data_IF_963665436898
#
_entry.id   IF_963665436898
#
_cell.length_a   1.000
_cell.length_b   1.000
_cell.length_c   1.000
_cell.angle_alpha   90.00
_cell.angle_beta   90.00
_cell.angle_gamma   90.00
#
_symmetry.space_group_name_H-M   'P 1'
#
loop_
_entity.id
_entity.type
_entity.pdbx_description
1 polymer ?
#
# COMPACT_ATOMS: atom_id res chain seq x y z
N UNK A 1 16.16 4.72 18.58
CA UNK A 1 15.37 3.22 18.63
C UNK A 1 14.60 3.39 17.28
N UNK A 2 14.23 4.33 16.12
CA UNK A 2 14.52 4.17 14.58
C UNK A 2 15.61 3.61 14.01
N UNK A 3 16.60 3.84 14.53
CA UNK A 3 17.80 3.28 13.80
C UNK A 3 18.20 1.75 14.36
N UNK A 4 17.77 1.71 15.75
CA UNK A 4 17.71 0.48 16.60
C UNK A 4 16.89 -0.78 15.59
N UNK A 5 15.74 -0.09 15.35
CA UNK A 5 14.79 -1.00 14.58
C UNK A 5 15.31 -1.35 12.86
N UNK A 6 15.94 -0.30 12.47
CA UNK A 6 16.90 -0.70 11.04
C UNK A 6 17.77 -1.66 11.50
N UNK A 7 18.68 -1.52 12.19
CA UNK A 7 19.43 -2.05 12.18
C UNK A 7 19.00 -3.56 12.79
N UNK A 8 17.84 -3.98 13.91
CA UNK A 8 17.53 -4.79 14.09
C UNK A 8 16.87 -5.77 12.70
N UNK A 9 16.11 -5.66 11.82
CA UNK A 9 15.56 -5.53 10.63
C UNK A 9 16.72 -6.42 9.86
N UNK A 10 17.60 -5.64 9.48
CA UNK A 10 18.63 -5.85 8.72
C UNK A 10 19.06 -6.97 8.93
N UNK A 11 19.64 -7.11 10.26
CA UNK A 11 20.41 -8.69 11.19
C UNK A 11 19.04 -9.54 11.14
N UNK A 12 18.25 -9.38 10.88
CA UNK A 12 17.12 -10.60 10.49
C UNK A 12 16.94 -10.75 9.37
N UNK A 13 17.11 -10.04 8.47
CA UNK A 13 17.30 -10.27 7.36
C UNK A 13 18.67 -10.81 6.24
N UNK A 14 19.87 -10.85 7.57
CA UNK A 14 20.98 -11.47 7.26
C UNK A 14 20.67 -12.88 7.09
N UNK A 15 19.93 -13.04 8.71
CA UNK A 15 19.51 -14.82 8.86
C UNK A 15 18.25 -15.24 8.10
N UNK A 16 17.56 -14.50 7.70
CA UNK A 16 16.56 -14.98 7.05
C UNK A 16 16.12 -13.55 5.72
N UNK A 17 16.96 -14.38 4.59
CA UNK A 17 16.99 -13.36 3.53
C UNK A 17 15.50 -13.31 2.83
N UNK A 18 14.43 -14.00 2.95
CA UNK A 18 12.99 -14.49 2.37
C UNK A 18 12.10 -14.02 3.45
N UNK A 19 12.61 -13.61 4.64
CA UNK A 19 11.24 -12.95 5.70
C UNK A 19 10.58 -12.01 4.99
N UNK A 20 9.51 -11.85 4.59
CA UNK A 20 8.40 -11.08 4.07
C UNK A 20 8.05 -9.84 4.86
N UNK A 21 7.88 -10.06 6.23
CA UNK A 21 7.35 -9.27 7.09
C UNK A 21 8.53 -8.69 7.64
N UNK A 22 9.82 -8.96 8.03
CA UNK A 22 10.86 -8.11 8.45
C UNK A 22 11.21 -7.02 7.07
N UNK A 23 11.40 -7.57 5.41
CA UNK A 23 10.96 -7.01 4.61
C UNK A 23 10.24 -5.97 4.05
N UNK A 24 8.98 -6.27 4.85
CA UNK A 24 7.85 -5.02 4.71
C UNK A 24 8.13 -3.92 5.84
N UNK A 25 8.61 -4.65 7.06
CA UNK A 25 8.94 -3.41 8.60
C UNK A 25 9.74 -2.37 8.23
N UNK A 26 10.72 -3.23 7.45
CA UNK A 26 11.94 -2.36 6.75
C UNK A 26 11.51 -1.11 5.85
N UNK A 27 10.69 -1.84 4.65
CA UNK A 27 10.00 -0.86 3.77
C UNK A 27 9.13 0.16 4.48
N UNK A 28 8.67 -0.19 5.49
CA UNK A 28 7.70 0.98 6.04
C UNK A 28 8.03 1.86 6.85
N UNK A 29 9.84 1.44 7.70
CA UNK A 29 10.29 2.13 8.18
C UNK A 29 10.96 3.54 7.52
N UNK A 30 11.91 2.63 6.50
CA UNK A 30 12.38 3.73 5.32
C UNK A 30 11.91 4.87 4.63
N UNK A 31 10.24 4.42 4.70
CA UNK A 31 9.39 5.79 4.40
C UNK A 31 9.08 7.07 5.05
N UNK A 32 9.43 6.56 6.76
CA UNK A 32 9.56 7.89 7.54
C UNK A 32 10.67 7.99 8.30
N UNK A 33 11.26 7.43 8.18
CA UNK A 33 13.02 7.58 8.51
C UNK A 33 13.91 7.68 7.68
N UNK A 34 14.87 8.40 7.86
CA UNK A 34 16.35 8.98 7.07
C UNK A 34 17.08 8.20 7.71
N UNK A 35 17.88 7.17 7.05
CA UNK A 35 19.23 6.28 7.36
C UNK A 35 20.32 7.39 7.44
N UNK A 36 21.34 7.10 8.79
CA UNK A 36 22.46 8.04 8.42
C UNK A 36 23.41 7.60 7.17
N UNK A 37 23.21 6.46 7.08
CA UNK A 37 24.51 6.02 5.79
C UNK A 37 23.08 5.83 4.59
N UNK A 38 22.94 7.12 4.00
CA UNK A 38 22.24 7.44 2.69
C UNK A 38 22.82 6.85 1.48
N UNK A 39 23.87 6.58 1.61
CA UNK A 39 24.80 5.97 0.01
C UNK A 39 24.75 4.56 0.08
N UNK A 40 24.76 3.97 1.15
CA UNK A 40 24.41 2.56 0.55
C UNK A 40 22.84 2.19 0.95
N UNK A 41 22.37 2.72 1.31
CA UNK A 41 20.82 2.95 1.41
C UNK A 41 20.37 2.62 -0.01
N UNK A 42 20.28 1.48 -0.66
CA UNK A 42 19.35 1.66 -2.35
C UNK A 42 17.46 1.85 -1.43
N UNK A 43 16.88 0.62 -1.06
CA UNK A 43 15.90 1.42 -0.65
C UNK A 43 15.53 2.74 -0.01
N UNK A 44 16.19 3.31 0.57
CA UNK A 44 16.00 4.66 0.55
C UNK A 44 16.31 5.68 -0.15
N UNK A 45 17.39 5.34 -1.26
CA UNK A 45 17.26 6.41 -2.50
C UNK A 45 16.09 5.67 -3.51
N UNK A 46 15.91 4.86 -3.54
CA UNK A 46 14.69 4.83 -4.65
C UNK A 46 13.29 5.09 -4.16
N UNK A 47 12.89 5.20 -3.06
CA UNK A 47 11.57 5.64 -2.11
C UNK A 47 12.05 7.57 -2.52
N UNK A 48 12.60 7.78 -2.31
CA UNK A 48 13.79 9.14 -2.40
C UNK A 48 13.14 9.44 -3.90
N UNK A 49 13.59 8.87 -4.77
CA UNK A 49 13.04 8.82 -6.19
C UNK A 49 11.22 9.02 -6.47
N UNK A 50 10.91 7.88 -5.87
CA UNK A 50 9.66 7.78 -5.59
C UNK A 50 8.83 9.28 -5.55
N UNK A 51 9.54 9.56 -4.54
CA UNK A 51 8.57 11.29 -4.10
C UNK A 51 9.28 12.35 -4.73
N UNK A 52 9.84 12.35 -5.54
CA UNK A 52 10.45 13.11 -6.73
C UNK A 52 9.56 13.34 -7.76
N UNK A 53 8.39 12.30 -8.13
CA UNK A 53 7.61 11.81 -8.97
C UNK A 53 6.33 12.85 -8.76
N UNK A 54 6.59 13.85 -8.99
CA UNK A 54 5.62 15.10 -9.05
C UNK A 54 3.82 14.63 -9.51
N UNK A 55 3.10 14.37 -8.79
CA UNK A 55 1.70 13.44 -9.08
C UNK A 55 0.74 14.36 -9.73
N UNK A 56 0.58 15.42 -8.92
CA UNK A 56 -0.05 16.27 -8.99
C UNK A 56 -0.16 17.58 -8.69
N UNK A 57 -0.19 18.78 -10.02
CA UNK A 57 0.26 20.11 -9.55
C UNK A 57 -1.04 20.66 -8.58
N UNK A 58 -1.71 20.50 -8.74
CA UNK A 58 -3.20 21.21 -7.89
C UNK A 58 -4.16 20.61 -7.22
N UNK A 59 -4.57 20.98 -6.77
CA UNK A 59 -5.38 20.43 -5.54
C UNK A 59 -7.02 19.51 -6.79
N UNK A 60 -7.33 20.33 -7.62
CA UNK A 60 -9.30 20.20 -8.37
C UNK A 60 -8.42 20.19 -9.73
N UNK A 61 -6.90 18.95 -10.33
CA UNK A 61 -6.96 18.99 -11.35
C UNK A 61 -7.52 17.14 -11.46
N UNK A 62 -7.94 16.31 -12.54
CA UNK A 62 -8.46 15.34 -12.82
C UNK A 62 -7.12 14.83 -13.43
N UNK A 63 -6.47 13.68 -13.45
CA UNK A 63 -5.42 12.87 -13.56
C UNK A 63 -5.84 12.54 -15.13
N UNK A 64 -5.26 12.42 -15.97
CA UNK A 64 -5.28 12.41 -17.33
C UNK A 64 -5.04 10.74 -17.71
N UNK A 65 -5.12 9.96 -18.69
CA UNK A 65 -4.75 8.86 -18.73
C UNK A 65 -2.89 9.37 -19.52
N UNK A 66 -2.91 9.81 -19.89
CA UNK A 66 -1.65 9.94 -20.56
C UNK A 66 -0.50 10.64 -19.17
N UNK A 67 -1.13 11.37 -18.38
CA UNK A 67 -0.39 11.50 -16.67
C UNK A 67 -0.01 10.09 -15.87
N UNK A 68 -1.34 9.12 -16.15
CA UNK A 68 -1.42 7.96 -15.24
C UNK A 68 -0.36 7.14 -16.04
N UNK A 69 -0.56 6.81 -17.18
CA UNK A 69 0.69 6.14 -18.26
C UNK A 69 2.18 6.69 -17.70
N UNK A 70 1.98 7.90 -17.79
CA UNK A 70 3.91 8.57 -17.61
C UNK A 70 3.99 8.32 -15.92
N UNK A 71 3.18 8.22 -15.27
CA UNK A 71 3.44 8.21 -13.92
C UNK A 71 3.94 6.80 -13.51
N UNK A 72 2.93 5.69 -14.21
CA UNK A 72 4.04 4.36 -14.44
C UNK A 72 5.08 4.06 -14.93
N UNK A 73 4.81 4.41 -16.26
CA UNK A 73 6.79 4.51 -16.93
C UNK A 73 7.80 5.02 -15.99
N UNK A 74 7.49 6.27 -15.68
CA UNK A 74 8.28 6.90 -14.72
C UNK A 74 8.64 5.87 -13.51
N UNK A 75 7.36 5.14 -12.80
CA UNK A 75 8.07 4.63 -11.39
C UNK A 75 8.79 2.84 -12.16
N UNK A 76 7.99 1.58 -13.09
CA UNK A 76 8.82 1.47 -13.52
C UNK A 76 10.24 1.42 -14.08
N UNK A 77 10.58 2.60 -14.37
CA UNK A 77 12.02 3.09 -14.94
C UNK A 77 12.87 3.00 -13.53
N UNK A 78 12.78 3.61 -12.77
CA UNK A 78 13.05 3.46 -10.95
C UNK A 78 13.12 2.59 -10.72
N UNK A 79 11.94 2.05 -10.10
CA UNK A 79 11.94 0.43 -10.00
C UNK A 79 13.05 -0.42 -10.46
N UNK A 80 13.41 -0.34 -12.15
CA UNK A 80 14.27 -1.53 -12.52
C UNK A 80 15.63 -1.07 -12.20
N UNK A 81 15.92 0.47 -12.59
CA UNK A 81 17.15 1.13 -12.04
C UNK A 81 18.21 1.06 -11.00
N UNK A 82 17.18 0.37 -9.72
CA UNK A 82 17.55 -0.15 -8.64
C UNK A 82 17.51 -1.71 -8.41
N UNK A 83 16.85 -2.14 -9.35
CA UNK A 83 16.92 -4.08 -9.49
C UNK A 83 16.26 -4.63 -7.87
N UNK A 84 15.82 -4.02 -6.83
CA UNK A 84 15.81 -4.41 -5.75
C UNK A 84 14.75 -6.15 -5.40
N UNK A 85 14.69 -6.59 -5.26
CA UNK A 85 14.04 -7.93 -4.82
C UNK A 85 13.12 -7.49 -4.08
N UNK A 86 12.12 -6.83 -4.39
CA UNK A 86 11.37 -6.12 -3.64
C UNK A 86 9.68 -7.41 -3.70
N UNK A 87 10.26 -8.49 -3.52
CA UNK A 87 8.61 -9.66 -2.95
C UNK A 87 8.11 -9.24 -1.98
N UNK A 88 7.34 -8.21 -2.59
CA UNK A 88 5.74 -8.04 -1.07
C UNK A 88 4.89 -8.63 -1.68
N UNK A 89 4.35 -9.01 -0.53
CA UNK A 89 3.16 -9.76 -0.54
C UNK A 89 1.97 -8.88 -0.36
N UNK A 90 1.70 -8.01 -0.84
CA UNK A 90 1.10 -7.05 -0.15
C UNK A 90 0.41 -6.71 -1.93
N UNK A 91 -0.26 -7.14 -2.75
CA UNK A 91 -1.12 -6.64 -3.52
C UNK A 91 -2.17 -5.13 -3.25
N UNK A 92 -1.95 -4.16 -1.77
CA UNK A 92 -2.82 -3.60 -1.70
C UNK A 92 -1.94 -2.09 -1.14
N UNK A 93 -2.95 -1.18 -1.64
CA UNK A 93 -2.17 0.26 -0.92
C UNK A 93 -3.73 0.94 -0.41
N UNK A 94 -3.27 1.12 1.10
CA UNK A 94 -3.94 1.99 2.05
C UNK A 94 -4.30 3.26 1.90
N UNK A 95 -5.58 3.94 2.30
CA UNK A 95 -5.36 5.22 3.35
C UNK A 95 -5.98 4.53 4.35
N UNK A 96 -5.33 4.76 5.44
CA UNK A 96 -6.34 4.35 6.57
C UNK A 96 -6.74 5.48 7.29
N UNK A 97 -7.84 5.80 8.37
CA UNK A 97 -8.30 6.89 8.80
C UNK A 97 -7.69 6.53 10.52
N UNK A 98 -8.16 7.65 11.29
CA UNK A 98 -7.75 7.29 12.34
C UNK A 98 -8.37 6.54 13.03
N UNK A 99 -9.68 5.58 12.66
CA UNK A 99 -10.51 4.24 13.39
C UNK A 99 -9.55 3.15 12.97
N UNK A 100 -8.98 2.38 14.15
CA UNK A 100 -8.81 1.08 14.06
C UNK A 100 -10.15 0.13 14.15
N UNK A 101 -10.11 -0.28 12.64
CA UNK A 101 -11.17 -1.15 12.82
C UNK A 101 -10.99 -2.81 13.61
N UNK A 102 -9.85 -3.01 13.83
CA UNK A 102 -9.61 -4.31 14.39
C UNK A 102 -9.64 -5.52 14.15
N UNK A 103 -9.57 -5.31 12.37
CA UNK A 103 -10.08 -6.59 11.65
C UNK A 103 -8.62 -7.54 11.59
N UNK A 104 -7.67 -7.38 12.21
CA UNK A 104 -6.78 -8.54 12.24
C UNK A 104 -7.33 -9.30 13.54
N UNK A 105 -7.97 -8.58 14.29
CA UNK A 105 -8.59 -9.59 15.29
C UNK A 105 -9.51 -10.74 15.49
N UNK A 106 -10.66 -9.49 14.83
CA UNK A 106 -11.65 -10.37 14.15
C UNK A 106 -12.03 -11.58 13.46
N UNK A 107 -10.48 -11.19 12.41
CA UNK A 107 -10.08 -12.39 11.50
C UNK A 107 -9.60 -13.69 12.01
N UNK A 108 -8.84 -13.51 13.64
CA UNK A 108 -8.64 -14.11 13.99
C UNK A 108 -9.64 -15.23 14.85
N UNK A 109 -10.67 -14.38 15.66
CA UNK A 109 -11.63 -14.76 16.11
C UNK A 109 -12.18 -15.75 15.03
N UNK A 110 -12.84 -15.42 13.83
CA UNK A 110 -13.64 -16.20 13.11
C UNK A 110 -12.33 -17.22 12.77
N UNK A 111 -10.79 -17.50 12.28
CA UNK A 111 -10.48 -18.35 11.68
C UNK A 111 -10.07 -19.35 13.08
N UNK A 112 -10.21 -19.30 14.46
CA UNK A 112 -9.87 -19.44 15.50
C UNK A 112 -11.14 -20.60 15.86
N UNK A 113 -12.52 -20.20 16.00
CA UNK A 113 -13.54 -20.29 16.79
C UNK A 113 -15.13 -20.65 15.50
N UNK A 114 -14.66 -20.04 13.85
CA UNK A 114 -15.29 -20.02 13.03
C UNK A 114 -16.62 -19.02 13.11
N UNK A 115 -16.67 -17.61 13.92
CA UNK A 115 -17.18 -17.43 14.93
C UNK A 115 -17.52 -16.02 14.28
N UNK A 116 -18.48 -14.95 13.79
CA UNK A 116 -18.43 -13.71 12.70
C UNK A 116 -18.57 -13.20 14.39
N UNK A 117 -17.66 -11.90 14.00
CA UNK A 117 -17.56 -11.23 15.64
C UNK A 117 -18.90 -9.88 15.31
N UNK A 118 -19.73 -10.04 16.37
CA UNK A 118 -20.75 -8.85 15.92
C UNK A 118 -20.19 -7.77 15.03
N UNK A 119 -19.68 -6.57 15.23
CA UNK A 119 -19.16 -5.60 14.81
C UNK A 119 -18.72 -5.96 13.39
N UNK A 120 -18.30 -6.81 12.74
CA UNK A 120 -18.60 -7.23 11.36
C UNK A 120 -19.88 -7.55 10.39
N UNK A 121 -21.41 -7.74 11.20
CA UNK A 121 -22.25 -7.61 11.05
C UNK A 121 -22.69 -6.37 10.40
N UNK A 122 -22.12 -5.06 10.84
CA UNK A 122 -22.49 -4.15 9.88
C UNK A 122 -21.25 -3.62 9.30
N UNK A 123 -20.00 -4.14 8.82
CA UNK A 123 -19.37 -3.39 8.48
C UNK A 123 -19.17 -3.64 6.85
N UNK A 124 -20.08 -3.08 6.31
CA UNK A 124 -19.75 -2.85 4.76
C UNK A 124 -18.50 -2.39 4.16
N UNK A 125 -18.73 -2.88 2.84
CA UNK A 125 -17.54 -2.62 2.01
C UNK A 125 -18.16 -1.95 0.64
N UNK A 126 -18.03 -0.78 -0.04
CA UNK A 126 -18.62 -0.30 -1.50
C UNK A 126 -17.69 -1.23 -1.95
N UNK A 127 -17.45 -1.64 -3.29
CA UNK A 127 -16.38 -1.88 -4.23
C UNK A 127 -16.59 -1.18 -5.88
N UNK A 128 -15.51 -0.23 -5.98
CA UNK A 128 -15.35 -0.29 -7.21
C UNK A 128 -14.46 -0.73 -8.37
N UNK A 129 -15.28 -1.40 -9.42
CA UNK A 129 -13.73 -2.34 -10.31
C UNK A 129 -13.72 -1.14 -11.40
N UNK A 130 -12.22 -1.78 -11.80
CA UNK A 130 -11.90 -1.19 -13.11
C UNK A 130 -11.36 -1.68 -13.85
N UNK A 131 -11.16 -1.34 -15.26
CA UNK A 131 -10.49 -2.35 -16.17
C UNK A 131 -9.08 -2.71 -16.25
N UNK A 132 -8.61 -1.50 -16.22
CA UNK A 132 -7.05 -1.67 -16.16
C UNK A 132 -5.87 -1.10 -15.57
N UNK A 133 -4.73 -1.32 -14.50
CA UNK A 133 -3.96 -1.05 -14.26
C UNK A 133 -3.70 0.60 -14.13
N UNK A 134 -4.32 1.08 -15.22
CA UNK A 134 -4.11 3.09 -15.42
C UNK A 134 -5.21 3.45 -14.70
N UNK A 135 -6.74 2.89 -14.86
CA UNK A 135 -7.98 2.90 -14.18
C UNK A 135 -7.42 2.79 -12.90
N UNK A 136 -6.70 2.05 -12.32
CA UNK A 136 -6.62 1.54 -10.85
C UNK A 136 -5.82 2.23 -10.27
N UNK A 137 -4.45 2.66 -11.22
CA UNK A 137 -3.54 3.98 -9.99
C UNK A 137 -4.44 5.29 -10.17
N UNK A 138 -5.58 5.77 -11.18
CA UNK A 138 -6.46 6.68 -11.04
C UNK A 138 -7.31 6.77 -9.88
N UNK A 139 -8.15 5.69 -9.98
CA UNK A 139 -8.68 5.52 -8.60
C UNK A 139 -8.17 5.39 -7.48
N UNK A 140 -6.99 5.05 -7.12
CA UNK A 140 -6.01 5.49 -6.01
C UNK A 140 -6.15 6.59 -5.59
N UNK A 141 -5.51 7.65 -7.17
CA UNK A 141 -5.38 8.88 -6.59
C UNK A 141 -6.73 9.57 -6.60
N UNK A 142 -7.43 9.39 -6.94
CA UNK A 142 -9.00 9.76 -6.37
C UNK A 142 -9.45 9.27 -5.25
N UNK A 143 -9.43 8.19 -4.75
CA UNK A 143 -9.88 8.05 -3.51
C UNK A 143 -8.60 8.30 -2.14
N UNK A 144 -7.40 8.82 -2.99
CA UNK A 144 -6.93 9.73 -2.04
C UNK A 144 -7.53 10.96 -1.81
N UNK A 145 -7.39 11.34 -2.30
CA UNK A 145 -7.91 13.29 -2.53
C UNK A 145 -9.47 13.30 -2.02
N UNK A 146 -10.43 12.21 -2.54
CA UNK A 146 -11.80 12.68 -1.87
C UNK A 146 -12.02 12.29 -0.73
N UNK A 147 -12.55 13.69 0.54
CA UNK A 147 -13.14 13.95 1.43
C UNK A 147 -14.62 13.11 1.58
N UNK A 148 -14.37 12.16 2.39
CA UNK A 148 -15.38 11.72 3.18
C UNK A 148 -15.95 11.88 4.45
N UNK A 149 -17.35 12.16 5.00
CA UNK A 149 -17.86 13.08 6.12
C UNK A 149 -16.91 12.46 6.81
N UNK A 150 -17.28 10.79 7.22
CA UNK A 150 -16.53 10.09 8.28
C UNK A 150 -15.13 9.70 8.04
N UNK A 151 -14.29 10.04 7.10
CA UNK A 151 -12.66 9.71 6.65
C UNK A 151 -12.75 8.72 6.78
N UNK A 152 -13.44 7.25 6.13
CA UNK A 152 -13.35 5.90 5.95
C UNK A 152 -11.76 5.68 5.12
N UNK A 153 -12.05 4.41 5.79
CA UNK A 153 -10.71 3.61 5.46
C UNK A 153 -11.28 3.21 3.87
N UNK A 154 -9.90 3.04 2.88
CA UNK A 154 -10.17 3.03 1.56
C UNK A 154 -9.02 2.10 1.07
N UNK A 155 -8.95 1.76 0.15
CA UNK A 155 -7.95 0.40 -0.48
C UNK A 155 -8.17 0.44 -1.90
N UNK A 156 -6.83 0.27 -2.59
CA UNK A 156 -7.00 -0.33 -4.25
C UNK A 156 -5.68 -1.78 -4.11
N UNK A 157 -6.49 -2.34 -4.82
CA UNK A 157 -5.63 -3.57 -4.59
C UNK A 157 -6.26 -4.35 -6.13
N UNK A 158 -4.64 -5.70 -6.34
CA UNK A 158 -5.08 -6.31 -7.34
C UNK A 158 -6.27 -7.91 -6.39
N UNK A 159 -6.79 -7.93 -7.07
CA UNK A 159 -7.73 -9.19 -6.48
C UNK A 159 -6.85 -10.78 -7.23
N UNK A 160 -6.31 -11.39 -6.47
CA UNK A 160 -5.86 -12.61 -7.40
C UNK A 160 -6.28 -14.13 -6.94
N UNK A 161 -7.71 -14.02 -5.88
CA UNK A 161 -8.22 -14.64 -6.09
C UNK A 161 -9.38 -15.43 -6.77
N UNK A 162 -8.97 -16.48 -7.14
CA UNK A 162 -9.77 -16.74 -8.81
C UNK A 162 -11.31 -16.62 -8.71
N UNK A 163 -11.82 -16.77 -7.32
CA UNK A 163 -13.73 -16.96 -7.20
C UNK A 163 -14.02 -15.94 -6.77
N UNK A 164 -13.16 -14.69 -6.84
CA UNK A 164 -13.70 -13.15 -6.68
C UNK A 164 -13.49 -12.12 -8.04
N UNK A 165 -14.35 -11.66 -8.16
CA UNK A 165 -14.66 -11.04 -9.50
C UNK A 165 -13.62 -9.57 -8.53
N UNK A 166 -13.80 -8.88 -10.15
CA UNK A 166 -12.89 -7.88 -10.54
C UNK A 166 -11.24 -7.75 -9.57
N UNK A 167 -10.70 -7.97 -10.87
CA UNK A 167 -8.77 -8.14 -10.95
C UNK A 167 -8.93 -7.12 -10.37
N UNK A 168 -8.67 -5.56 -11.15
CA UNK A 168 -8.72 -4.29 -10.44
C UNK A 168 -9.48 -3.79 -9.70
N UNK A 169 -9.43 -3.71 -8.19
CA UNK A 169 -10.52 -2.72 -7.49
C UNK A 169 -10.03 -1.57 -6.14
N UNK A 170 -10.93 -0.98 -5.92
CA UNK A 170 -10.90 -0.63 -4.36
C UNK A 170 -12.09 -0.48 -4.01
N UNK A 171 -11.85 -0.61 -2.98
CA UNK A 171 -12.72 -1.00 -1.43
C UNK A 171 -12.70 0.51 -0.38
N UNK A 172 -13.82 0.61 -0.27
CA UNK A 172 -14.06 2.09 0.67
C UNK A 172 -15.00 1.05 1.69
N UNK A 173 -14.68 1.44 2.84
CA UNK A 173 -15.16 0.68 4.12
C UNK A 173 -16.21 1.33 4.92
N UNK A 174 -17.22 1.12 4.77
CA UNK A 174 -18.27 1.71 5.35
C UNK A 174 -18.83 1.30 6.68
N UNK A 175 -18.39 2.29 8.16
CA UNK A 175 -18.65 1.76 9.24
C UNK A 175 -19.17 2.72 10.06
#
# INVERSE_FOLDING_TARGET
>A
KLQEAELSCRKALEMNPKDKNTKENLINLLTVYKPDNISSNQLYLMNEEFRRINLVKKENDFITDKEAIKLYQNGLEIYRKYNLDLEISFLQIYKSNEINLNCNRHMRIFNQHNIIPEFCFGCYKVQVEVDSIVELIKLFLVLNKIKMSNNNTRKCMLELRPDISGFYKGLIYCV
#
